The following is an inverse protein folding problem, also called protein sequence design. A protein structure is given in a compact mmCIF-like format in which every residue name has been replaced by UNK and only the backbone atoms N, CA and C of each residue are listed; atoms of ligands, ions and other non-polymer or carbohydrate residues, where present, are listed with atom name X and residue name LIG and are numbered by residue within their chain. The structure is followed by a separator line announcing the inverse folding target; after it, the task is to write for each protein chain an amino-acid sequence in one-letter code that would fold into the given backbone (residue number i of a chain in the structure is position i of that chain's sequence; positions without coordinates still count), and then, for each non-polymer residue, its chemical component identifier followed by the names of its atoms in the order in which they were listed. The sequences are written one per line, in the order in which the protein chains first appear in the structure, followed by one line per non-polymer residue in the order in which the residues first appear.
data_IF_146744955338
#
_entry.id   IF_146744955338
#
_cell.length_a   1.000
_cell.length_b   1.000
_cell.length_c   1.000
_cell.angle_alpha   90.00
_cell.angle_beta   90.00
_cell.angle_gamma   90.00
#
_symmetry.space_group_name_H-M   'P 1'
#
loop_
_entity.id
_entity.type
_entity.pdbx_description
1 polymer ?
#
# COMPACT_ATOMS: atom_id res chain seq x y z
N UNK A 1 38.43 35.26 9.85
CA UNK A 1 37.94 36.15 9.13
C UNK A 1 36.57 36.42 9.72
N UNK A 2 36.14 37.20 10.87
CA UNK A 2 34.55 37.30 11.23
C UNK A 2 33.95 37.96 10.25
N UNK A 3 32.98 37.25 9.87
CA UNK A 3 31.80 38.41 8.44
C UNK A 3 30.60 38.48 9.39
N UNK A 4 30.36 39.33 9.71
CA UNK A 4 29.67 40.40 10.59
C UNK A 4 27.90 39.69 10.06
N UNK A 5 27.43 38.85 10.63
CA UNK A 5 26.17 38.45 10.31
C UNK A 5 25.15 39.66 10.71
N UNK A 6 24.28 40.36 9.50
CA UNK A 6 23.69 41.78 9.46
C UNK A 6 22.52 41.04 10.48
N UNK A 7 22.04 41.93 11.72
CA UNK A 7 20.40 41.82 12.66
C UNK A 7 19.84 41.77 11.35
N UNK A 8 18.96 41.25 10.62
CA UNK A 8 18.13 40.93 9.88
C UNK A 8 17.14 41.77 10.74
N UNK A 9 16.06 42.62 10.77
CA UNK A 9 15.23 42.92 11.82
C UNK A 9 13.82 42.61 11.85
N UNK A 10 14.08 41.16 11.22
CA UNK A 10 12.91 40.33 11.25
C UNK A 10 13.00 39.11 11.12
N UNK A 11 14.02 38.77 11.62
CA UNK A 11 14.83 37.18 11.38
C UNK A 11 13.29 36.46 12.66
N UNK A 12 12.62 35.71 11.64
CA UNK A 12 11.61 34.95 12.21
C UNK A 12 12.01 33.60 12.42
N UNK A 13 12.99 33.76 13.74
CA UNK A 13 13.06 32.56 14.20
C UNK A 13 11.52 32.25 14.85
N UNK A 14 11.71 30.86 13.98
CA UNK A 14 10.33 29.72 14.03
C UNK A 14 10.15 30.17 15.42
N UNK A 15 9.19 30.71 16.01
CA UNK A 15 8.84 30.33 17.65
C UNK A 15 8.24 29.26 18.13
N UNK A 16 8.05 28.19 16.93
CA UNK A 16 8.06 26.84 17.14
C UNK A 16 9.23 26.52 17.80
N UNK A 17 10.20 26.72 17.67
CA UNK A 17 11.42 26.14 18.77
C UNK A 17 11.20 26.44 20.49
N UNK A 18 10.84 27.95 20.32
CA UNK A 18 10.48 28.72 21.77
C UNK A 18 8.88 27.90 22.96
N UNK A 19 8.11 27.25 21.53
CA UNK A 19 7.15 26.31 22.35
C UNK A 19 7.18 25.11 22.44
N UNK A 20 8.29 24.42 22.66
CA UNK A 20 8.50 22.95 23.08
C UNK A 20 7.90 22.74 24.23
N UNK A 21 6.72 22.38 24.01
CA UNK A 21 5.92 22.38 25.53
C UNK A 21 7.10 21.22 26.72
N UNK A 22 6.78 21.99 27.93
CA UNK A 22 7.79 21.12 29.23
C UNK A 22 7.20 19.91 29.50
N UNK A 23 6.33 19.12 28.83
CA UNK A 23 5.73 18.30 28.60
C UNK A 23 6.52 17.14 28.18
N UNK A 24 7.24 16.22 28.98
CA UNK A 24 7.61 15.45 28.24
C UNK A 24 6.40 14.38 27.68
N UNK A 25 5.97 14.12 26.19
CA UNK A 25 5.58 13.46 25.13
C UNK A 25 5.26 11.85 26.31
N UNK A 26 3.77 11.46 26.78
CA UNK A 26 3.44 10.31 27.30
C UNK A 26 3.57 9.36 26.23
N UNK A 27 4.19 8.41 27.36
CA UNK A 27 4.45 6.98 26.53
C UNK A 27 4.19 6.26 25.78
N UNK A 28 3.86 5.95 24.54
CA UNK A 28 3.31 5.04 23.54
C UNK A 28 2.85 4.39 24.39
N UNK A 29 1.60 4.35 23.67
CA UNK A 29 0.51 3.03 24.23
C UNK A 29 0.94 1.95 23.53
N UNK A 30 0.87 0.85 24.12
CA UNK A 30 1.39 -0.63 23.72
C UNK A 30 -0.42 -0.76 23.02
N UNK A 31 -0.10 -1.84 21.71
CA UNK A 31 -1.05 -2.54 21.98
C UNK A 31 -2.10 -3.76 22.43
N UNK A 32 -3.34 -3.28 22.50
CA UNK A 32 -4.03 -4.42 23.72
C UNK A 32 -4.01 -5.43 22.50
N UNK A 33 -4.16 -7.24 23.48
CA UNK A 33 -4.56 -8.15 22.20
C UNK A 33 -5.40 -8.32 21.25
N UNK A 34 -6.60 -7.46 22.25
CA UNK A 34 -8.07 -7.25 20.61
C UNK A 34 -7.66 -6.46 19.37
N UNK A 35 -6.44 -5.08 19.88
CA UNK A 35 -6.58 -4.98 18.70
C UNK A 35 -5.30 -5.32 17.87
N UNK A 36 -4.34 -6.34 18.26
CA UNK A 36 -3.39 -6.75 17.49
C UNK A 36 -4.44 -8.08 16.87
N UNK A 37 -4.97 -8.44 17.50
CA UNK A 37 -6.13 -9.60 16.63
C UNK A 37 -6.67 -8.95 15.60
N UNK A 38 -7.62 -7.68 15.87
CA UNK A 38 -8.77 -7.22 14.81
C UNK A 38 -7.68 -7.05 13.86
N UNK A 39 -6.40 -6.36 13.67
CA UNK A 39 -5.33 -6.10 12.64
C UNK A 39 -4.82 -7.34 12.01
N UNK A 40 -4.80 -8.61 12.64
CA UNK A 40 -4.49 -9.46 12.08
C UNK A 40 -5.80 -10.34 11.32
N UNK A 41 -6.49 -10.35 11.93
CA UNK A 41 -7.94 -11.04 11.20
C UNK A 41 -8.68 -10.04 9.74
N UNK A 42 -8.09 -8.96 9.67
CA UNK A 42 -8.49 -8.20 9.02
C UNK A 42 -7.22 -8.17 7.52
N UNK A 43 -6.12 -8.45 8.01
CA UNK A 43 -4.98 -8.80 6.89
C UNK A 43 -5.30 -10.35 6.53
N UNK A 44 -5.52 -10.87 7.63
CA UNK A 44 -5.79 -12.48 7.40
C UNK A 44 -7.03 -12.52 5.97
N UNK A 45 -8.20 -11.91 6.20
CA UNK A 45 -9.26 -11.78 5.84
C UNK A 45 -8.63 -11.18 3.89
N UNK A 46 -8.14 -10.61 3.85
CA UNK A 46 -7.62 -9.92 2.67
C UNK A 46 -7.23 -10.35 1.80
N UNK A 47 -5.82 -11.56 2.60
CA UNK A 47 -4.85 -12.60 1.81
C UNK A 47 -5.49 -13.63 1.03
N UNK A 48 -6.57 -14.04 2.21
CA UNK A 48 -7.37 -15.50 1.53
C UNK A 48 -8.00 -14.73 0.80
N UNK A 49 -8.78 -13.51 0.87
CA UNK A 49 -9.48 -13.21 -0.79
C UNK A 49 -8.52 -13.18 -2.21
N UNK A 50 -7.73 -12.57 -1.59
CA UNK A 50 -6.61 -12.47 -2.80
C UNK A 50 -6.08 -14.21 -3.05
N UNK A 51 -6.01 -14.77 -2.44
CA UNK A 51 -5.58 -16.32 -2.28
C UNK A 51 -6.60 -16.99 -3.27
N UNK A 52 -7.69 -16.97 -2.58
CA UNK A 52 -9.20 -17.45 -3.39
C UNK A 52 -9.37 -16.95 -4.98
N UNK A 53 -9.68 -15.54 -5.06
CA UNK A 53 -9.28 -15.20 -6.71
C UNK A 53 -8.13 -15.57 -7.21
N UNK A 54 -7.02 -15.80 -6.93
CA UNK A 54 -5.68 -16.08 -7.64
C UNK A 54 -6.25 -18.30 -8.32
N UNK A 55 -6.60 -18.85 -7.33
CA UNK A 55 -7.24 -20.14 -7.18
C UNK A 55 -8.36 -20.47 -8.16
N UNK A 56 -9.48 -19.36 -8.37
CA UNK A 56 -10.64 -19.52 -8.96
C UNK A 56 -10.07 -18.82 -10.14
N UNK A 57 -9.36 -17.52 -10.26
CA UNK A 57 -9.51 -16.66 -11.15
C UNK A 57 -8.18 -16.83 -12.28
N UNK A 58 -7.35 -17.83 -12.23
CA UNK A 58 -6.61 -18.38 -12.92
C UNK A 58 -6.66 -19.95 -14.08
N UNK A 59 -7.58 -20.67 -13.40
CA UNK A 59 -8.35 -21.30 -14.05
C UNK A 59 -10.08 -21.00 -14.78
N UNK A 60 -10.19 -19.97 -14.10
CA UNK A 60 -11.59 -19.28 -15.47
C UNK A 60 -11.03 -18.71 -16.53
N UNK A 61 -9.64 -18.21 -16.42
CA UNK A 61 -8.54 -17.39 -17.68
C UNK A 61 -8.25 -18.71 -18.11
N UNK A 62 -7.95 -20.02 -18.17
CA UNK A 62 -7.22 -21.01 -18.87
C UNK A 62 -8.67 -21.18 -19.94
N UNK A 63 -7.79 -21.12 -21.11
CA UNK A 63 -8.61 -21.41 -22.31
C UNK A 63 -8.60 -22.85 -21.86
N UNK A 64 -9.72 -23.55 -22.28
CA UNK A 64 -9.90 -25.27 -22.08
C UNK A 64 -9.22 -25.55 -22.94
N UNK A 65 -8.45 -26.84 -22.65
CA UNK A 65 -7.56 -27.22 -23.59
C UNK A 65 -8.17 -27.75 -24.82
N UNK A 66 -8.87 -26.72 -25.59
CA UNK A 66 -9.38 -27.71 -26.55
C UNK A 66 -8.68 -28.93 -27.42
N UNK A 67 -9.31 -29.77 -27.83
CA UNK A 67 -8.09 -30.78 -28.11
C UNK A 67 -8.31 -30.07 -29.64
N UNK A 68 -7.37 -29.97 -30.35
CA UNK A 68 -6.76 -29.36 -31.31
C UNK A 68 -7.66 -29.12 -32.43
N UNK A 69 -8.97 -28.38 -32.54
CA UNK A 69 -9.87 -28.25 -33.56
C UNK A 69 -9.15 -27.39 -34.39
N UNK A 70 -8.33 -27.21 -35.05
CA UNK A 70 -8.37 -26.58 -36.52
C UNK A 70 -9.37 -25.41 -36.42
N UNK A 71 -9.08 -24.72 -36.02
CA UNK A 71 -10.55 -23.73 -37.09
C UNK A 71 -10.16 -23.18 -38.48
N UNK A 72 -10.67 -24.52 -38.85
CA UNK A 72 -10.72 -24.22 -40.34
C UNK A 72 -11.31 -23.11 -40.86
N UNK A 73 -11.02 -21.81 -41.08
CA UNK A 73 -11.88 -20.94 -41.95
C UNK A 73 -12.25 -21.17 -42.74
N UNK A 74 -13.36 -21.39 -42.92
CA UNK A 74 -14.37 -21.58 -44.60
C UNK A 74 -14.08 -20.39 -45.33
N UNK A 75 -13.35 -19.17 -45.03
CA UNK A 75 -12.92 -18.35 -46.28
C UNK A 75 -11.51 -18.55 -46.59
N UNK A 76 -10.95 -19.91 -46.14
CA UNK A 76 -9.93 -20.68 -47.10
C UNK A 76 -10.31 -21.30 -47.94
N UNK A 77 -11.44 -21.91 -48.24
CA UNK A 77 -12.34 -22.23 -48.94
C UNK A 77 -12.83 -21.45 -50.41
N UNK A 78 -11.94 -20.71 -50.68
CA UNK A 78 -12.13 -19.53 -52.29
C UNK A 78 -11.73 -20.38 -52.90
N UNK A 79 -11.95 -21.48 -54.13
CA UNK A 79 -12.30 -21.78 -55.62
C UNK A 79 -12.87 -22.62 -56.26
#
# INVERSE_FOLDING_TARGET
MFRRREAVPFAFVAEADRFRSNVTPPPRERPSVSQLAGRSLVGLTVVAGLVGSLLFGLPALAADQSPAHTQQSEASDGR
#
